data_IF_168776771014
#
_entry.id   IF_168776771014
#
_cell.length_a   1.000
_cell.length_b   1.000
_cell.length_c   1.000
_cell.angle_alpha   90.00
_cell.angle_beta   90.00
_cell.angle_gamma   90.00
#
_symmetry.space_group_name_H-M   'P 1'
#
loop_
_entity.id
_entity.type
_entity.pdbx_description
1 polymer ?
#
# COMPACT_ATOMS: atom_id res chain seq x y z
N UNK A 1 -22.23 -10.63 -0.92
CA UNK A 1 -22.71 -9.25 -0.32
C UNK A 1 -21.29 -8.80 -0.52
N UNK A 2 -20.61 -8.60 0.23
CA UNK A 2 -19.61 -7.72 0.85
C UNK A 2 -18.32 -7.65 -0.34
N UNK A 3 -18.34 -8.43 -1.08
CA UNK A 3 -17.44 -8.51 -2.67
C UNK A 3 -18.46 -7.69 -3.50
N UNK A 4 -19.22 -7.73 -3.48
CA UNK A 4 -20.03 -7.11 -4.77
C UNK A 4 -19.86 -5.39 -4.28
N UNK A 5 -19.99 -4.87 -3.03
CA UNK A 5 -20.06 -3.99 -2.64
C UNK A 5 -18.75 -3.34 -2.65
N UNK A 6 -17.54 -4.43 -2.75
CA UNK A 6 -16.32 -3.65 -2.63
C UNK A 6 -16.06 -3.63 -4.25
N UNK A 7 -16.50 -4.28 -4.80
CA UNK A 7 -16.41 -4.40 -6.34
C UNK A 7 -16.93 -2.89 -7.08
N UNK A 8 -17.97 -2.40 -6.66
CA UNK A 8 -19.23 -1.30 -6.75
C UNK A 8 -17.87 -0.14 -5.87
N UNK A 9 -17.44 -0.23 -4.59
CA UNK A 9 -16.60 0.80 -4.83
C UNK A 9 -15.59 1.25 -4.78
N UNK A 10 -14.71 0.00 -5.37
CA UNK A 10 -13.26 0.16 -5.97
C UNK A 10 -13.38 0.23 -7.46
N UNK A 11 -14.22 -0.24 -8.25
CA UNK A 11 -14.26 -0.55 -9.06
C UNK A 11 -15.04 0.07 -9.78
N UNK A 12 -16.04 0.87 -9.63
CA UNK A 12 -16.67 1.75 -10.37
C UNK A 12 -16.59 3.14 -9.52
N UNK A 13 -16.70 3.46 -7.95
CA UNK A 13 -16.71 4.36 -7.61
C UNK A 13 -15.26 5.28 -7.44
N UNK A 14 -14.17 4.71 -7.03
CA UNK A 14 -12.75 5.69 -6.68
C UNK A 14 -12.45 5.16 -7.88
N UNK A 15 -12.70 4.13 -9.17
CA UNK A 15 -11.68 4.16 -9.87
C UNK A 15 -12.32 4.86 -11.27
N UNK A 16 -13.36 5.64 -11.10
CA UNK A 16 -14.20 6.82 -11.77
C UNK A 16 -13.28 7.84 -10.80
N UNK A 17 -13.34 8.29 -10.04
CA UNK A 17 -13.24 9.44 -8.93
C UNK A 17 -11.55 9.57 -9.66
N UNK A 18 -10.67 8.22 -9.09
CA UNK A 18 -9.19 8.92 -9.21
C UNK A 18 -8.45 8.98 -10.78
N UNK A 19 -9.43 8.08 -11.30
CA UNK A 19 -8.82 8.06 -13.22
C UNK A 19 -9.17 9.49 -13.64
N UNK A 20 -10.47 9.91 -13.32
CA UNK A 20 -11.49 10.81 -14.45
C UNK A 20 -11.42 12.24 -13.68
N UNK A 21 -11.19 12.17 -12.09
CA UNK A 21 -11.41 13.48 -11.45
C UNK A 21 -10.13 14.22 -10.89
N UNK A 22 -9.39 12.75 -10.33
CA UNK A 22 -7.99 13.47 -9.80
C UNK A 22 -6.86 13.38 -10.84
N UNK A 23 -7.15 12.44 -12.00
CA UNK A 23 -5.88 11.84 -12.90
C UNK A 23 -5.11 11.31 -12.47
N UNK A 24 -5.32 10.12 -11.79
CA UNK A 24 -4.33 9.00 -11.48
C UNK A 24 -4.05 7.93 -12.84
N UNK A 25 -2.83 7.70 -12.82
CA UNK A 25 -2.17 7.01 -14.27
C UNK A 25 -1.69 5.87 -13.02
N UNK A 26 -1.96 3.91 -14.01
CA UNK A 26 -1.33 3.07 -12.98
C UNK A 26 -0.47 2.63 -14.59
N UNK A 27 0.84 2.38 -14.27
CA UNK A 27 1.69 2.15 -14.90
C UNK A 27 2.28 0.69 -14.17
N UNK A 28 2.20 -0.52 -14.95
CA UNK A 28 2.25 -1.51 -14.58
C UNK A 28 1.66 -2.50 -13.72
N UNK A 29 0.48 -1.95 -13.62
CA UNK A 29 -0.49 -2.57 -13.09
C UNK A 29 -0.74 -4.39 -13.16
N UNK A 30 -0.56 -4.70 -14.54
CA UNK A 30 -1.05 -6.24 -15.17
C UNK A 30 0.17 -7.12 -14.24
N UNK A 31 1.17 -6.62 -13.64
CA UNK A 31 1.93 -7.39 -12.48
C UNK A 31 1.49 -8.38 -11.60
N UNK A 32 0.32 -7.31 -10.76
CA UNK A 32 -0.88 -7.99 -10.11
C UNK A 32 -1.21 -9.10 -10.30
N UNK A 33 -1.96 -9.34 -11.35
CA UNK A 33 -2.82 -10.27 -11.87
C UNK A 33 -1.95 -11.76 -11.88
N UNK A 34 -0.60 -11.47 -11.71
CA UNK A 34 0.17 -12.88 -12.30
C UNK A 34 0.27 -13.52 -10.58
N UNK A 35 -0.46 -13.00 -9.23
CA UNK A 35 0.28 -13.61 -7.57
C UNK A 35 -1.32 -13.41 -7.68
N UNK A 36 -1.79 -14.72 -7.00
CA UNK A 36 -2.66 -14.95 -5.59
C UNK A 36 -2.60 -13.90 -4.67
N UNK A 37 -1.47 -14.20 -4.04
CA UNK A 37 -1.57 -13.74 -2.92
C UNK A 37 -0.09 -12.94 -2.76
N UNK A 38 0.25 -11.46 -2.46
CA UNK A 38 1.29 -10.58 -2.67
C UNK A 38 1.45 -9.81 -1.15
N UNK A 39 2.30 -9.23 -0.88
CA UNK A 39 2.79 -8.03 -0.63
C UNK A 39 2.89 -6.79 -0.98
N UNK A 40 2.14 -5.33 -1.05
CA UNK A 40 2.32 -4.74 -2.10
C UNK A 40 3.07 -3.90 -1.19
N UNK A 41 4.25 -3.35 -1.71
CA UNK A 41 5.22 -2.12 -0.58
C UNK A 41 5.39 -0.90 -1.32
N UNK A 42 4.50 -0.05 -0.30
CA UNK A 42 4.85 1.83 -1.09
C UNK A 42 5.49 2.48 -0.22
N UNK A 43 5.72 4.01 -0.50
CA UNK A 43 5.89 5.18 -0.29
C UNK A 43 4.48 5.51 0.58
N UNK A 44 4.97 5.92 1.51
CA UNK A 44 3.55 6.81 2.11
C UNK A 44 3.48 8.48 1.97
N UNK A 45 2.50 9.29 1.71
CA UNK A 45 2.89 10.49 1.97
C UNK A 45 0.98 10.89 1.95
N UNK A 46 0.05 10.19 1.41
CA UNK A 46 -1.56 10.70 1.62
C UNK A 46 -1.97 9.61 2.40
N UNK A 47 -3.41 10.41 3.34
CA UNK A 47 -4.34 9.43 3.21
C UNK A 47 -4.53 8.87 2.16
N UNK A 48 -4.98 8.77 0.75
CA UNK A 48 -5.92 8.19 -0.35
C UNK A 48 -4.73 7.19 -0.48
N UNK A 49 -3.35 6.98 -0.17
CA UNK A 49 -2.65 5.66 -1.10
C UNK A 49 -2.86 4.99 -0.72
N UNK A 50 -4.09 4.14 0.52
CA UNK A 50 -4.34 2.76 0.63
C UNK A 50 -5.88 2.67 -0.77
N UNK A 51 -6.54 3.33 -0.79
CA UNK A 51 -7.29 3.22 -1.30
C UNK A 51 -7.05 3.62 -2.64
N UNK A 52 -5.96 4.64 -3.49
CA UNK A 52 -5.97 4.77 -4.59
C UNK A 52 -5.20 2.97 -4.91
N UNK A 53 -4.10 2.42 -4.15
CA UNK A 53 -3.80 1.01 -4.64
C UNK A 53 -4.54 -0.07 -4.66
N UNK A 54 -5.94 -0.08 -3.81
CA UNK A 54 -7.07 -0.76 -3.99
C UNK A 54 -7.79 -0.80 -5.07
N UNK A 55 -7.42 0.19 -5.72
CA UNK A 55 -8.38 0.15 -7.34
C UNK A 55 -7.89 -0.45 -8.16
N UNK A 56 -6.07 -0.19 -8.27
CA UNK A 56 -5.70 -1.64 -8.90
C UNK A 56 -5.87 -2.75 -8.88
N UNK A 57 -6.18 -3.16 -7.50
CA UNK A 57 -6.43 -4.71 -7.55
C UNK A 57 -7.29 -5.26 -7.64
N UNK A 58 -7.26 -6.58 -8.29
CA UNK A 58 -8.18 -7.64 -9.45
C UNK A 58 -9.16 -7.66 -8.51
N UNK A 59 -9.95 -7.85 -9.39
CA UNK A 59 -11.73 -7.95 -8.32
C UNK A 59 -11.82 -9.35 -7.78
N UNK A 60 -10.94 -10.17 -8.49
CA UNK A 60 -11.19 -11.54 -7.41
C UNK A 60 -10.17 -11.73 -6.18
N UNK A 61 -9.46 -10.58 -5.84
CA UNK A 61 -8.63 -10.58 -4.84
C UNK A 61 -8.99 -9.03 -3.61
N UNK A 62 -9.96 -8.37 -4.28
CA UNK A 62 -10.48 -7.10 -3.53
C UNK A 62 -10.91 -7.60 -2.25
N UNK A 63 -11.32 -8.51 -1.95
CA UNK A 63 -11.78 -8.99 -0.70
C UNK A 63 -11.18 -9.81 0.33
N UNK A 64 -9.81 -10.21 -0.43
CA UNK A 64 -8.73 -10.48 0.44
C UNK A 64 -7.12 -9.77 0.75
N UNK A 65 -7.48 -8.51 -0.09
CA UNK A 65 -6.43 -7.58 -0.05
C UNK A 65 -6.51 -6.63 1.26
N UNK A 66 -5.42 -6.23 1.40
CA UNK A 66 -5.97 -5.55 3.13
C UNK A 66 -5.01 -3.91 2.77
N UNK A 67 -5.31 -2.87 2.88
CA UNK A 67 -4.26 -1.70 3.34
C UNK A 67 -4.48 -1.52 4.78
N UNK A 68 -3.07 -1.79 5.06
CA UNK A 68 -2.25 -1.91 6.73
C UNK A 68 -2.47 -0.21 7.09
N UNK A 69 -2.88 -0.22 8.60
CA UNK A 69 -3.11 1.16 8.79
C UNK A 69 -3.22 1.58 10.34
N UNK A 70 -2.49 2.14 11.09
CA UNK A 70 -2.67 2.65 12.49
C UNK A 70 -3.78 2.83 13.35
N UNK A 71 -4.45 2.00 14.28
CA UNK A 71 -5.53 1.57 14.81
C UNK A 71 -5.84 2.96 15.55
N UNK A 72 -4.49 4.11 15.98
CA UNK A 72 -5.08 5.28 16.71
C UNK A 72 -5.32 6.21 15.76
N UNK A 73 -5.24 5.83 14.96
CA UNK A 73 -6.24 7.15 13.58
C UNK A 73 -7.81 6.68 13.16
N UNK A 74 -7.94 5.46 12.87
CA UNK A 74 -9.26 5.14 12.41
C UNK A 74 -9.99 4.12 13.64
N UNK A 75 -8.97 3.62 14.50
CA UNK A 75 -10.24 2.82 15.85
C UNK A 75 -10.55 3.57 16.65
N UNK A 76 -10.53 4.92 16.92
CA UNK A 76 -11.23 5.68 18.00
C UNK A 76 -12.76 5.01 18.31
N UNK A 77 -13.36 4.70 17.85
CA UNK A 77 -14.36 4.08 18.34
C UNK A 77 -14.60 2.80 17.72
N UNK A 78 -15.39 1.76 17.98
CA UNK A 78 -15.75 0.71 17.01
C UNK A 78 -16.51 0.84 15.93
N UNK A 79 -17.37 1.93 15.71
CA UNK A 79 -18.09 2.00 14.73
C UNK A 79 -16.83 2.85 13.85
N UNK A 80 -16.39 3.29 13.81
CA UNK A 80 -14.79 3.87 12.79
C UNK A 80 -14.32 2.49 12.64
N UNK A 81 -13.99 1.81 13.30
CA UNK A 81 -13.32 0.44 12.58
C UNK A 81 -13.63 -0.23 11.92
N UNK A 82 -15.26 -0.43 12.31
CA UNK A 82 -15.82 -1.04 11.48
C UNK A 82 -16.25 -0.59 9.97
N UNK A 83 -16.62 0.82 10.11
CA UNK A 83 -16.64 1.59 9.12
C UNK A 83 -15.54 1.82 8.36
N UNK A 84 -14.42 1.59 8.65
CA UNK A 84 -13.39 1.31 7.90
C UNK A 84 -12.74 0.08 7.46
N UNK A 85 -13.36 -0.43 8.38
CA UNK A 85 -13.02 -2.46 7.94
C UNK A 85 -14.07 -2.40 6.35
N UNK A 86 -14.96 -2.12 6.82
CA UNK A 86 -16.28 -2.23 5.83
C UNK A 86 -16.28 -1.25 4.74
N UNK A 87 -15.76 -0.51 4.17
CA UNK A 87 -16.37 0.65 2.99
C UNK A 87 -14.60 0.24 2.80
N UNK A 88 -13.43 0.32 2.95
CA UNK A 88 -12.16 0.46 2.55
C UNK A 88 -11.35 -0.99 2.39
N UNK A 89 -11.81 -1.98 3.23
CA UNK A 89 -11.05 -3.24 3.75
C UNK A 89 -9.80 -3.12 4.11
N UNK A 90 -9.90 -1.83 5.51
CA UNK A 90 -8.25 -1.59 6.20
C UNK A 90 -8.22 -2.41 7.57
N UNK A 91 -7.29 -2.92 7.65
CA UNK A 91 -6.44 -3.54 8.53
C UNK A 91 -5.65 -2.66 9.33
N UNK A 92 -6.15 -2.64 10.88
CA UNK A 92 -6.18 -1.65 11.96
C UNK A 92 -4.52 -2.68 12.88
N UNK A 93 -4.02 -1.73 12.94
CA UNK A 93 -2.62 -2.52 13.52
C UNK A 93 -2.76 -1.75 14.60
N UNK A 94 -1.98 -1.89 16.19
CA UNK A 94 -1.17 -1.28 16.84
C UNK A 94 0.18 -0.70 16.24
N UNK A 95 0.30 0.26 16.48
CA UNK A 95 1.55 0.94 16.13
C UNK A 95 3.03 0.24 17.13
N UNK A 96 2.72 0.50 18.38
CA UNK A 96 3.69 -0.56 19.26
C UNK A 96 3.07 -1.97 19.78
N UNK A 97 4.60 -2.50 19.92
CA UNK A 97 4.26 -3.93 20.34
C UNK A 97 3.33 -3.90 21.84
N UNK A 98 2.57 -4.76 22.40
CA UNK A 98 2.10 -4.97 23.14
C UNK A 98 2.75 -5.98 24.18
N UNK A 99 3.81 -6.12 25.13
CA UNK A 99 4.80 -7.50 25.58
C UNK A 99 3.76 -8.01 26.34
N UNK A 100 2.71 -7.53 26.82
CA UNK A 100 2.05 -8.28 27.86
C UNK A 100 0.90 -8.71 27.24
N UNK A 101 0.54 -8.40 25.97
CA UNK A 101 -0.23 -9.40 24.78
C UNK A 101 0.21 -9.39 23.50
N UNK A 102 0.40 -10.73 23.93
CA UNK A 102 1.87 -11.11 21.79
C UNK A 102 0.59 -11.24 20.88
N UNK A 103 -0.92 -11.46 21.38
CA UNK A 103 -1.66 -11.61 20.51
C UNK A 103 -2.09 -9.95 19.51
N UNK A 104 -1.55 -9.14 20.04
CA UNK A 104 -1.75 -7.79 20.07
C UNK A 104 0.00 -6.89 19.42
N UNK A 105 0.83 -7.72 18.78
CA UNK A 105 1.85 -7.80 18.38
C UNK A 105 1.54 -7.56 16.88
N UNK A 106 1.83 -5.89 16.41
CA UNK A 106 1.40 -5.63 14.91
C UNK A 106 2.32 -7.05 14.21
N UNK A 107 3.03 -7.36 14.06
CA UNK A 107 4.26 -8.44 13.27
C UNK A 107 3.28 -10.18 12.96
N UNK A 108 2.91 -10.17 14.53
CA UNK A 108 1.87 -11.50 14.44
C UNK A 108 0.36 -11.21 14.03
N UNK A 109 0.27 -9.81 14.21
CA UNK A 109 -1.56 -9.85 13.51
C UNK A 109 -1.46 -10.15 11.56
N UNK A 110 -0.38 -9.33 11.11
CA UNK A 110 0.16 -9.10 9.67
C UNK A 110 0.35 -10.69 9.12
N UNK A 111 1.27 -10.93 10.03
CA UNK A 111 1.77 -13.05 9.81
C UNK A 111 0.33 -13.59 9.97
N UNK A 112 -0.58 -13.22 10.35
CA UNK A 112 -1.56 -14.26 10.92
C UNK A 112 -2.53 -14.05 9.36
N UNK A 113 -2.77 -12.60 8.77
CA UNK A 113 -3.57 -12.72 8.06
C UNK A 113 -2.42 -13.15 6.45
N UNK A 114 -1.35 -13.23 6.39
CA UNK A 114 -0.65 -13.37 5.49
C UNK A 114 -1.02 -15.11 5.25
N UNK A 115 -0.71 -15.92 6.39
CA UNK A 115 -0.77 -17.37 6.39
C UNK A 115 -2.11 -17.71 6.40
N UNK A 116 -3.37 -16.91 6.08
CA UNK A 116 -4.43 -17.06 6.08
C UNK A 116 -5.06 -16.79 4.38
N UNK A 117 -4.04 -16.74 3.39
CA UNK A 117 -4.54 -16.30 2.71
C UNK A 117 -4.68 -15.17 2.12
N UNK A 118 -4.18 -13.63 2.59
CA UNK A 118 -4.65 -12.53 2.48
C UNK A 118 -3.40 -12.03 2.08
N UNK A 119 -3.36 -10.74 1.04
CA UNK A 119 -2.81 -9.84 1.14
C UNK A 119 -3.03 -8.80 1.38
N UNK A 120 -1.25 -8.24 1.46
CA UNK A 120 -1.18 -7.01 2.27
C UNK A 120 -1.00 -6.18 1.42
N UNK A 121 -1.35 -4.51 1.32
CA UNK A 121 -0.75 -2.98 0.67
C UNK A 121 0.04 -2.79 2.15
N UNK A 122 1.56 -2.42 2.60
CA UNK A 122 2.20 -2.19 2.96
C UNK A 122 2.59 -0.31 3.32
N UNK A 123 2.75 -0.12 4.06
CA UNK A 123 3.59 1.13 3.84
C UNK A 123 5.33 1.42 4.81
N UNK A 124 5.90 0.54 4.70
CA UNK A 124 7.18 0.20 5.61
C UNK A 124 8.07 1.68 6.53
N UNK A 125 7.57 2.94 5.87
CA UNK A 125 7.84 3.94 6.58
C UNK A 125 6.83 4.42 7.74
N UNK A 126 5.98 3.48 8.09
CA UNK A 126 5.32 3.38 9.28
C UNK A 126 4.72 4.79 9.54
N UNK A 127 4.68 5.93 9.03
CA UNK A 127 4.28 7.45 8.95
C UNK A 127 4.04 8.08 7.92
N UNK A 128 3.19 8.79 7.84
CA UNK A 128 3.17 9.46 5.95
C UNK A 128 4.24 10.26 6.48
N UNK A 129 5.00 10.76 4.51
CA UNK A 129 5.99 11.57 4.87
C UNK A 129 5.68 13.03 4.24
N UNK A 130 6.77 13.89 3.58
CA UNK A 130 6.55 14.99 2.70
C UNK A 130 6.10 14.50 1.18
N UNK A 131 5.86 14.97 0.81
CA UNK A 131 4.82 15.13 -0.68
C UNK A 131 6.36 14.73 -1.45
N UNK A 132 6.27 13.74 -2.27
CA UNK A 132 7.91 13.25 -2.92
C UNK A 132 8.83 13.27 -2.35
N UNK A 133 8.76 12.61 -1.40
CA UNK A 133 10.14 12.38 -0.20
C UNK A 133 10.00 10.81 -0.05
N UNK A 134 10.21 9.74 -0.49
CA UNK A 134 10.69 8.17 0.67
C UNK A 134 11.24 8.34 1.51
N UNK A 135 10.49 7.95 2.74
CA UNK A 135 11.53 7.88 4.16
C UNK A 135 11.94 6.76 4.25
N UNK A 136 12.78 6.62 5.03
CA UNK A 136 13.59 5.09 5.49
C UNK A 136 12.56 4.21 5.90
N UNK A 137 12.94 3.28 5.18
CA UNK A 137 11.44 1.69 5.61
C UNK A 137 12.11 1.18 6.90
N UNK A 138 11.27 0.71 7.61
CA UNK A 138 11.54 0.52 8.62
C UNK A 138 11.62 -1.32 8.68
N UNK A 139 12.38 -2.11 9.86
CA UNK A 139 12.65 -3.42 10.03
C UNK A 139 11.73 -4.51 10.07
N UNK A 140 10.30 -3.60 10.38
CA UNK A 140 9.09 -4.06 10.71
C UNK A 140 8.75 -5.12 9.37
N UNK A 141 9.10 -4.81 8.32
CA UNK A 141 8.45 -5.39 6.85
C UNK A 141 9.63 -6.65 6.95
N UNK A 142 10.65 -6.31 7.02
CA UNK A 142 11.99 -7.72 6.95
C UNK A 142 11.42 -8.62 8.33
N UNK A 143 11.16 -8.44 9.24
CA UNK A 143 10.57 -9.25 10.11
C UNK A 143 9.49 -10.25 9.64
N UNK A 144 8.18 -9.22 9.19
CA UNK A 144 6.97 -9.87 8.37
C UNK A 144 7.19 -11.04 7.22
N UNK A 145 7.96 -10.54 6.53
CA UNK A 145 8.44 -11.24 5.23
C UNK A 145 9.41 -12.42 5.34
N UNK A 146 10.14 -12.70 6.38
CA UNK A 146 11.40 -12.99 7.19
C UNK A 146 10.83 -14.67 7.17
N UNK A 147 9.41 -14.44 8.14
CA UNK A 147 8.47 -15.67 7.88
C UNK A 147 7.48 -16.06 7.34
N UNK A 148 7.67 -14.90 5.98
CA UNK A 148 6.69 -15.50 4.88
C UNK A 148 7.12 -15.09 3.70
N UNK A 149 8.59 -16.03 3.26
CA UNK A 149 9.56 -15.92 1.90
C UNK A 149 8.59 -16.41 0.70
N UNK A 150 7.86 -17.51 0.93
CA UNK A 150 7.00 -17.55 -0.25
C UNK A 150 6.34 -16.74 -0.72
N UNK A 151 5.80 -15.74 0.14
CA UNK A 151 4.83 -14.35 -0.49
C UNK A 151 5.57 -13.56 -1.30
N UNK A 152 5.88 -12.85 -2.69
CA UNK A 152 6.20 -11.96 -3.56
C UNK A 152 5.57 -10.64 -2.77
N UNK A 153 7.01 -9.62 -2.86
CA UNK A 153 6.90 -8.51 -2.52
C UNK A 153 6.79 -7.49 -3.83
N UNK A 154 5.46 -6.97 -4.22
CA UNK A 154 5.26 -6.20 -4.88
C UNK A 154 5.98 -4.62 -4.72
N UNK A 155 7.04 -4.03 -5.50
CA UNK A 155 7.25 -2.59 -5.02
C UNK A 155 6.64 -1.64 -5.82
N UNK A 156 5.90 -0.83 -4.88
CA UNK A 156 4.98 0.78 -5.59
C UNK A 156 6.12 1.42 -5.85
N UNK A 157 5.72 2.68 -6.84
CA UNK A 157 6.00 3.71 -6.09
C UNK A 157 5.08 5.07 -6.81
N UNK A 158 4.60 6.05 -5.76
CA UNK A 158 3.40 6.56 -5.57
C UNK A 158 4.07 8.27 -5.89
N UNK A 159 3.65 8.45 -7.19
CA UNK A 159 4.13 10.15 -7.48
C UNK A 159 2.50 11.43 -7.40
N UNK A 160 2.71 11.85 -7.00
CA UNK A 160 1.69 13.22 -6.69
C UNK A 160 0.49 13.21 -6.14
N UNK A 161 0.47 11.80 -5.52
CA UNK A 161 -0.72 11.74 -4.36
C UNK A 161 -0.44 12.64 -3.19
N UNK A 162 0.34 12.62 -2.48
CA UNK A 162 0.89 13.68 -2.07
C UNK A 162 0.48 14.97 -1.67
N UNK A 163 0.37 15.27 -2.95
CA UNK A 163 0.14 16.93 -3.43
C UNK A 163 -1.71 16.85 -3.82
N UNK A 164 -2.38 15.44 -4.35
CA UNK A 164 -3.75 15.61 -4.10
C UNK A 164 -4.54 15.74 -3.02
N UNK A 165 -3.57 15.04 -1.82
CA UNK A 165 -4.27 15.28 -0.83
C UNK A 165 -3.42 15.39 0.64
N UNK A 166 -2.63 16.32 0.61
CA UNK A 166 -1.48 16.81 1.33
C UNK A 166 -2.01 16.20 2.98
N UNK A 167 -1.01 16.30 3.89
CA UNK A 167 -1.33 15.92 5.18
C UNK A 167 -1.89 16.89 5.93
N UNK A 168 -3.19 16.62 6.84
CA UNK A 168 -3.87 17.68 7.46
C UNK A 168 -5.32 18.01 6.18
N UNK A 169 -4.67 18.28 5.06
CA UNK A 169 -6.01 18.78 4.60
C UNK A 169 -7.02 17.69 4.31
N UNK A 170 -8.39 18.07 3.78
CA UNK A 170 -9.49 17.16 4.10
C UNK A 170 -10.15 17.19 2.51
N UNK A 171 -9.93 17.88 1.89
CA UNK A 171 -10.28 18.55 -0.17
C UNK A 171 -9.24 17.54 -0.66
N UNK A 172 -9.74 16.49 -1.51
CA UNK A 172 -8.72 16.46 -2.64
C UNK A 172 -8.53 17.20 -3.61
N UNK A 173 -7.61 18.02 -4.22
CA UNK A 173 -7.61 18.30 -5.42
C UNK A 173 -6.96 17.69 -6.68
N UNK A 174 -7.57 18.21 -8.06
CA UNK A 174 -7.34 17.10 -9.11
C UNK A 174 -5.55 17.60 -9.31
N UNK A 175 -4.62 16.48 -9.86
CA UNK A 175 -3.21 16.92 -9.86
C UNK A 175 -2.56 15.93 -10.90
N UNK A 176 -1.27 15.88 -11.65
CA UNK A 176 -1.08 14.35 -12.34
C UNK A 176 -0.59 13.82 -11.10
N UNK A 177 -0.94 12.46 -10.90
CA UNK A 177 -0.69 11.32 -10.32
C UNK A 177 -0.10 10.14 -11.31
N UNK A 178 1.28 9.71 -10.66
CA UNK A 178 1.14 8.45 -11.49
C UNK A 178 1.64 7.31 -10.35
N UNK A 179 1.46 6.19 -10.21
CA UNK A 179 1.77 5.32 -10.04
C UNK A 179 2.61 3.89 -10.55
N UNK A 180 3.88 3.52 -10.37
CA UNK A 180 4.50 2.67 -10.97
C UNK A 180 4.80 1.25 -9.95
N UNK A 181 4.45 0.30 -10.94
CA UNK A 181 4.25 -1.00 -9.95
C UNK A 181 5.74 -1.76 -10.93
N UNK A 182 6.66 -2.11 -10.13
CA UNK A 182 7.70 -3.01 -9.99
C UNK A 182 7.74 -4.52 -10.65
N UNK A 183 8.65 -5.25 -10.73
CA UNK A 183 8.94 -6.83 -10.54
C UNK A 183 8.26 -7.02 -9.41
N UNK A 184 7.56 -8.02 -9.26
CA UNK A 184 7.81 -8.91 -8.00
C UNK A 184 9.20 -9.52 -7.56
N UNK A 185 9.41 -9.34 -6.27
CA UNK A 185 10.43 -9.63 -5.64
C UNK A 185 10.25 -11.03 -5.15
N UNK A 186 11.09 -11.96 -5.39
CA UNK A 186 11.01 -13.47 -4.60
C UNK A 186 12.29 -13.56 -3.81
N UNK A 187 12.08 -14.08 -2.04
CA UNK A 187 13.02 -13.99 -1.14
C UNK A 187 13.22 -15.44 -1.39
N UNK A 188 14.57 -15.87 -0.86
CA UNK A 188 15.02 -16.99 -0.66
C UNK A 188 15.76 -17.51 0.35
N UNK A 189 16.77 -16.32 1.29
CA UNK A 189 17.33 -16.80 2.53
C UNK A 189 17.90 -15.39 2.75
N UNK A 190 17.20 -14.35 2.75
CA UNK A 190 17.40 -13.13 2.98
C UNK A 190 17.69 -13.13 3.97
N UNK A 191 18.37 -12.04 4.91
CA UNK A 191 18.14 -11.75 6.58
C UNK A 191 16.93 -10.67 6.12
N UNK A 192 16.25 -10.20 7.48
CA UNK A 192 16.06 -8.87 7.97
C UNK A 192 16.19 -7.85 7.44
N UNK A 193 17.62 -7.43 7.67
CA UNK A 193 17.86 -6.33 6.51
C UNK A 193 18.18 -6.14 5.17
N UNK A 194 17.99 -7.31 4.54
CA UNK A 194 18.78 -7.55 3.14
C UNK A 194 17.34 -7.37 2.58
N UNK A 195 16.06 -7.79 3.33
CA UNK A 195 14.93 -8.09 2.79
C UNK A 195 14.16 -6.19 2.43
N UNK A 196 14.76 -5.75 3.54
CA UNK A 196 14.16 -4.29 3.57
C UNK A 196 14.85 -3.36 2.45
N UNK A 197 16.31 -3.68 2.67
CA UNK A 197 17.31 -3.03 1.55
C UNK A 197 16.97 -3.24 0.15
N UNK A 198 16.36 -4.31 0.09
CA UNK A 198 15.83 -4.93 -1.36
C UNK A 198 14.50 -3.93 -1.79
N UNK A 199 13.72 -4.44 -1.13
CA UNK A 199 12.50 -3.37 -1.32
C UNK A 199 12.77 -2.05 -1.34
N UNK A 200 13.16 -1.34 -0.31
CA UNK A 200 13.47 -0.13 -0.51
C UNK A 200 14.28 0.25 -1.76
N UNK A 201 15.21 0.13 -2.21
CA UNK A 201 15.95 0.25 -3.67
C UNK A 201 15.05 -0.10 -4.62
N UNK A 202 14.13 -0.55 -4.65
CA UNK A 202 12.91 -1.52 -5.91
C UNK A 202 12.31 -0.14 -5.59
N UNK A 203 11.76 0.37 -4.73
CA UNK A 203 10.80 2.22 -4.20
C UNK A 203 11.47 3.14 -5.04
N UNK A 204 12.65 2.92 -4.93
CA UNK A 204 13.78 4.24 -5.11
C UNK A 204 13.75 3.59 -6.90
N UNK A 205 14.15 2.99 -7.13
CA UNK A 205 14.42 2.39 -8.32
C UNK A 205 12.86 3.01 -9.57
N UNK A 206 11.95 2.87 -9.17
CA UNK A 206 11.33 3.22 -9.27
C UNK A 206 10.57 4.80 -9.73
N UNK A 207 11.35 5.48 -8.56
CA UNK A 207 11.33 6.72 -8.38
C UNK A 207 12.34 7.10 -9.42
N UNK A 208 13.34 6.52 -9.36
CA UNK A 208 14.49 7.09 -10.71
C UNK A 208 13.50 7.04 -11.83
N UNK A 209 13.16 5.84 -12.25
CA UNK A 209 11.99 5.66 -13.31
C UNK A 209 11.34 7.12 -13.86
N UNK A 210 10.72 7.21 -12.98
CA UNK A 210 9.63 8.11 -12.91
C UNK A 210 10.24 9.42 -13.56
N UNK A 211 11.61 9.72 -12.80
CA UNK A 211 11.56 11.35 -12.74
C UNK A 211 12.32 11.27 -14.56
N UNK A 212 13.22 10.13 -14.59
CA UNK A 212 13.57 9.85 -16.08
C UNK A 212 12.89 10.20 -17.09
N UNK A 213 11.41 9.58 -17.26
CA UNK A 213 10.46 9.59 -17.81
C UNK A 213 9.90 11.06 -17.59
N UNK A 214 10.11 11.95 -16.94
CA UNK A 214 9.42 13.04 -16.68
C UNK A 214 10.19 14.08 -17.84
N UNK A 215 11.82 14.10 -17.05
CA UNK A 215 12.52 14.72 -18.19
C UNK A 215 12.74 14.54 -19.64
N UNK A 216 12.12 13.06 -20.22
CA UNK A 216 12.37 13.47 -21.58
C UNK A 216 10.61 13.54 -22.43
N UNK A 217 10.18 13.83 -21.95
CA UNK A 217 8.81 14.55 -22.48
C UNK A 217 8.60 16.55 -21.94
N UNK A 218 9.66 16.82 -21.21
CA UNK A 218 9.97 18.32 -21.32
C UNK A 218 10.82 18.66 -22.15
N UNK A 219 11.27 17.72 -23.25
CA UNK A 219 12.33 17.57 -24.42
C UNK A 219 12.02 17.74 -25.88
N UNK A 220 10.66 17.55 -25.72
CA UNK A 220 9.97 17.63 -27.06
C UNK A 220 8.51 18.72 -27.28
#
# INVERSE_FOLDING_TARGET
MRTIFLYIIYKIFWNFFFKIIIGVRYIGEKKLIKHQQFVMVANHNSHADGVTLMTSVPVDRLAITYPVAADDYFGKSKLSAFLSWFLINLLLIPRKRDEKNPKRDPIFILDSFLKNGKSLIFFPEGSRGKAGKIQVFKKGLGHLMKENMNIPILPVYMEGIGRVLPKGNKIMLPGITKIYFGNPIFLENESVEEIVEKAEKAVHDLKNRCNNNNSSNLRE
#
